data_IF_921282718224
#
_entry.id   IF_921282718224
#
_cell.length_a   1.000
_cell.length_b   1.000
_cell.length_c   1.000
_cell.angle_alpha   90.00
_cell.angle_beta   90.00
_cell.angle_gamma   90.00
#
_symmetry.space_group_name_H-M   'P 1'
#
loop_
_entity.id
_entity.type
_entity.pdbx_description
1 polymer ?
#
# COMPACT_ATOMS: atom_id res chain seq x y z
N UNK A 1 -5.50 8.64 18.12
CA UNK A 1 -4.53 6.91 17.51
C UNK A 1 -4.48 7.01 16.14
N UNK A 2 -3.52 7.00 15.47
CA UNK A 2 -3.07 6.82 14.01
C UNK A 2 -2.97 5.57 13.59
N UNK A 3 -4.03 5.59 12.65
CA UNK A 3 -3.63 4.40 11.50
C UNK A 3 -1.67 3.86 11.34
N UNK A 4 -1.27 3.20 11.72
CA UNK A 4 0.09 2.60 11.16
C UNK A 4 -0.27 2.15 9.78
N UNK A 5 0.42 2.26 8.74
CA UNK A 5 0.94 2.07 7.69
C UNK A 5 2.12 1.24 7.53
N UNK A 6 1.98 -0.13 6.88
CA UNK A 6 3.48 -0.72 7.15
C UNK A 6 4.10 -1.12 5.86
N UNK A 7 3.41 -0.37 4.88
CA UNK A 7 3.55 -0.83 3.68
C UNK A 7 4.99 -0.96 3.01
N UNK A 8 6.26 -0.23 4.06
CA UNK A 8 7.17 -0.35 3.60
C UNK A 8 8.67 -1.85 4.05
N UNK A 9 7.52 -2.12 4.88
CA UNK A 9 8.14 -3.61 5.50
C UNK A 9 7.62 -4.73 4.47
N UNK A 10 6.52 -4.76 4.04
CA UNK A 10 5.52 -5.26 3.23
C UNK A 10 6.42 -5.52 1.51
N UNK A 11 7.07 -3.79 0.94
CA UNK A 11 7.56 -4.01 -0.26
C UNK A 11 9.16 -4.55 0.35
N UNK A 12 9.46 -4.79 1.17
CA UNK A 12 11.06 -4.69 1.52
C UNK A 12 10.50 -6.56 1.50
N UNK A 13 9.99 -7.23 2.41
CA UNK A 13 9.88 -8.48 2.65
C UNK A 13 9.90 -9.26 1.05
N UNK A 14 9.28 -8.64 0.28
CA UNK A 14 8.98 -8.87 -0.81
C UNK A 14 9.69 -8.36 -2.17
N UNK A 15 10.53 -8.07 -2.06
CA UNK A 15 11.77 -7.19 -3.03
C UNK A 15 10.98 -6.51 -3.98
N UNK A 16 9.95 -6.24 -3.56
CA UNK A 16 9.18 -5.28 -4.73
C UNK A 16 8.99 -3.58 -4.55
N UNK A 17 9.44 -2.98 -5.69
CA UNK A 17 9.80 -1.13 -5.59
C UNK A 17 8.47 -1.04 -5.83
N UNK A 18 7.70 0.66 -5.23
CA UNK A 18 6.87 1.40 -5.12
C UNK A 18 6.20 1.73 -6.32
N UNK A 19 7.25 1.69 -7.48
CA UNK A 19 6.64 1.86 -8.98
C UNK A 19 6.25 0.17 -9.29
N UNK A 20 6.88 -0.80 -9.08
CA UNK A 20 6.34 -1.97 -9.21
C UNK A 20 4.80 -2.32 -8.75
N UNK A 21 4.33 -1.82 -7.68
CA UNK A 21 3.27 -1.87 -7.03
C UNK A 21 2.57 -0.86 -7.52
N UNK A 22 2.68 0.34 -7.91
CA UNK A 22 2.09 1.45 -8.76
C UNK A 22 1.87 0.63 -10.05
N UNK A 23 2.53 -0.25 -10.97
CA UNK A 23 2.14 -0.55 -12.05
C UNK A 23 1.36 -1.74 -12.21
N UNK A 24 1.28 -2.52 -10.94
CA UNK A 24 0.23 -3.41 -10.76
C UNK A 24 -0.98 -3.61 -10.31
N UNK A 25 -1.16 -2.32 -9.34
CA UNK A 25 -2.35 -1.81 -8.50
C UNK A 25 -3.29 -1.13 -9.61
N UNK A 26 -2.45 -0.22 -10.39
CA UNK A 26 -3.22 1.06 -11.34
C UNK A 26 -3.28 2.26 -10.75
N UNK A 27 -2.37 2.69 -9.64
CA UNK A 27 -2.73 3.67 -9.01
C UNK A 27 -1.25 4.11 -8.85
N UNK A 28 -1.53 5.69 -9.06
CA UNK A 28 -0.21 6.56 -9.23
C UNK A 28 0.92 6.49 -7.86
N UNK A 29 2.04 6.47 -8.45
CA UNK A 29 3.13 6.71 -7.56
C UNK A 29 3.13 7.54 -6.74
N UNK A 30 2.87 8.82 -6.63
CA UNK A 30 2.21 9.87 -5.67
C UNK A 30 1.41 9.44 -4.71
N UNK A 31 0.12 9.10 -4.77
CA UNK A 31 -0.75 8.46 -3.95
C UNK A 31 -0.35 7.27 -3.02
N UNK A 32 0.56 6.15 -3.59
CA UNK A 32 1.51 5.03 -2.99
C UNK A 32 2.29 5.83 -2.00
N UNK A 33 3.30 6.87 -2.30
CA UNK A 33 3.87 7.43 -1.83
C UNK A 33 2.88 8.22 -0.07
N UNK A 34 2.49 8.66 -0.63
CA UNK A 34 1.68 9.18 0.55
C UNK A 34 1.06 8.33 1.53
N UNK A 35 0.39 6.71 0.74
CA UNK A 35 -0.32 6.17 1.77
C UNK A 35 1.32 5.68 2.53
N UNK A 36 2.41 5.01 2.18
CA UNK A 36 3.99 4.68 2.60
C UNK A 36 4.03 5.64 3.45
N UNK A 37 4.04 6.69 3.27
CA UNK A 37 4.41 7.79 4.26
C UNK A 37 3.74 8.18 5.87
N UNK A 38 2.07 7.00 5.62
CA UNK A 38 1.39 7.69 6.71
C UNK A 38 0.63 9.00 6.64
N UNK A 39 0.82 9.82 5.35
CA UNK A 39 0.04 10.67 5.12
C UNK A 39 -1.39 11.03 4.95
N UNK A 40 -1.19 9.59 4.33
CA UNK A 40 -3.20 9.59 3.34
C UNK A 40 -4.10 9.71 4.94
N UNK A 41 -5.28 10.50 4.09
CA UNK A 41 -5.60 11.16 5.01
C UNK A 41 -7.54 10.31 4.62
N UNK A 42 -7.46 9.56 3.57
CA UNK A 42 -8.48 8.75 2.83
C UNK A 42 -8.39 7.73 1.98
N UNK A 43 -8.74 6.45 1.72
CA UNK A 43 -7.83 5.42 1.43
C UNK A 43 -9.71 4.83 0.75
N UNK A 44 -9.84 4.64 -1.21
CA UNK A 44 -11.10 3.90 -1.27
C UNK A 44 -11.08 2.82 -1.25
N UNK A 45 -12.01 2.22 -0.25
CA UNK A 45 -11.68 0.19 -0.67
C UNK A 45 -11.17 -0.38 -1.64
N UNK A 46 -11.74 0.12 -2.98
CA UNK A 46 -11.44 -0.47 -4.27
C UNK A 46 -9.69 -0.66 -4.48
N UNK A 47 -9.21 0.60 -3.86
CA UNK A 47 -8.32 0.62 -4.38
C UNK A 47 -7.37 0.02 -2.97
N UNK A 48 -7.99 -0.04 -1.47
CA UNK A 48 -7.20 -1.04 -0.33
C UNK A 48 -7.30 -2.46 -1.06
N UNK A 49 -8.40 -3.06 -1.71
CA UNK A 49 -8.87 -4.72 -2.15
C UNK A 49 -7.27 -4.82 -3.30
N UNK A 50 -7.64 -3.89 -4.11
CA UNK A 50 -6.32 -4.06 -4.86
C UNK A 50 -5.10 -4.38 -4.35
N UNK A 51 -4.99 -3.27 -3.62
CA UNK A 51 -3.29 -3.82 -3.06
C UNK A 51 -2.99 -4.71 -1.99
N UNK A 52 -4.28 -4.93 -1.45
CA UNK A 52 -4.33 -6.49 -0.67
C UNK A 52 -4.23 -7.59 -1.82
N UNK A 53 -4.55 -8.07 -2.67
CA UNK A 53 -4.67 -8.51 -3.80
C UNK A 53 -3.28 -8.95 -4.17
N UNK A 54 -2.71 -7.33 -4.54
CA UNK A 54 -1.09 -7.71 -5.08
C UNK A 54 -0.05 -7.72 -4.41
N UNK A 55 -0.91 -7.81 -3.11
CA UNK A 55 0.22 -7.96 -2.18
C UNK A 55 -0.35 -9.09 -1.16
N UNK A 56 -0.86 -10.16 -1.79
CA UNK A 56 -1.76 -11.08 -0.91
C UNK A 56 -1.51 -10.80 0.61
N UNK A 57 -2.81 -10.13 1.34
CA UNK A 57 -2.44 -9.20 2.62
C UNK A 57 -3.90 -9.42 3.18
N UNK A 58 -3.93 -8.84 4.52
CA UNK A 58 -4.87 -8.45 5.03
C UNK A 58 -4.89 -6.92 5.55
N UNK A 59 -5.95 -6.03 5.87
CA UNK A 59 -6.10 -4.77 6.49
C UNK A 59 -5.85 -5.29 8.14
N UNK A 60 -4.57 -4.83 9.21
CA UNK A 60 -4.82 -5.40 10.33
C UNK A 60 -4.02 -6.48 10.30
N UNK A 61 -3.30 -7.06 9.46
CA UNK A 61 -2.52 -8.43 10.07
C UNK A 61 -1.42 -8.10 10.49
N UNK A 62 -0.71 -8.58 11.55
CA UNK A 62 0.25 -8.27 12.75
C UNK A 62 1.51 -9.04 12.23
#
# INVERSE_FOLDING_TARGET
MTIRVTLDRILLDRRMSLTDLSDKVGVTLANLSILKTGKAKAIRFSTLNALCRVLECQPGRF
#
